data_IF_071288149534
#
_entry.id   IF_071288149534
#
_cell.length_a   1.000
_cell.length_b   1.000
_cell.length_c   1.000
_cell.angle_alpha   90.00
_cell.angle_beta   90.00
_cell.angle_gamma   90.00
#
_symmetry.space_group_name_H-M   'P 1'
#
loop_
_entity.id
_entity.type
_entity.pdbx_description
1 polymer ?
#
# COMPACT_ATOMS: atom_id res chain seq x y z
N UNK A 1 -2.87 -16.67 -2.22
CA UNK A 1 -4.34 -14.95 -2.09
C UNK A 1 -3.62 -13.80 -1.28
N UNK A 2 -2.22 -14.18 -0.78
CA UNK A 2 -1.88 -12.82 0.14
C UNK A 2 -0.54 -12.16 -0.69
N UNK A 3 -0.03 -12.71 -1.39
CA UNK A 3 1.09 -12.03 -1.99
C UNK A 3 0.37 -10.64 -3.28
N UNK A 4 -0.49 -11.41 -3.55
CA UNK A 4 -1.21 -10.34 -5.26
C UNK A 4 -1.71 -9.07 -4.45
N UNK A 5 -2.35 -9.60 -3.11
CA UNK A 5 -3.11 -8.17 -1.95
C UNK A 5 -2.17 -7.37 -2.04
N UNK A 6 -0.92 -7.57 -1.48
CA UNK A 6 0.50 -7.20 -0.86
C UNK A 6 1.01 -6.25 -1.86
N UNK A 7 1.46 -6.45 -3.10
CA UNK A 7 1.60 -5.70 -4.19
C UNK A 7 0.95 -5.10 -4.62
N UNK A 8 -0.15 -4.67 -4.71
CA UNK A 8 -0.96 -3.74 -4.67
C UNK A 8 -1.63 -2.52 -3.60
N UNK A 9 -0.97 -3.00 -2.41
CA UNK A 9 -1.36 -2.31 -1.23
C UNK A 9 -0.20 -1.50 -0.81
N UNK A 10 0.94 -2.22 -1.10
CA UNK A 10 2.33 -1.57 -0.61
C UNK A 10 2.21 0.19 -1.49
N UNK A 11 1.99 0.07 -2.61
CA UNK A 11 2.15 1.55 -2.76
C UNK A 11 1.44 2.29 -2.00
N UNK A 12 0.16 2.22 -1.64
CA UNK A 12 -0.43 3.22 -0.84
C UNK A 12 -0.24 3.61 0.88
N UNK A 13 0.46 2.85 0.94
CA UNK A 13 1.21 2.61 2.25
C UNK A 13 2.87 3.58 2.06
N UNK A 14 3.29 3.16 0.76
CA UNK A 14 4.61 3.99 0.83
C UNK A 14 4.27 5.66 0.50
N UNK A 15 2.92 5.95 0.09
CA UNK A 15 3.02 7.14 -0.15
C UNK A 15 2.45 7.69 0.69
N UNK A 16 2.78 7.46 2.10
CA UNK A 16 2.64 8.05 3.59
C UNK A 16 3.85 9.39 3.97
N UNK A 17 4.62 8.04 3.30
CA UNK A 17 6.11 8.99 3.78
C UNK A 17 7.17 9.23 3.07
N UNK A 18 6.72 9.29 1.59
CA UNK A 18 7.06 9.94 0.52
C UNK A 18 7.04 11.19 0.50
N UNK A 19 8.25 12.20 -0.33
CA UNK A 19 7.79 13.24 -1.06
C UNK A 19 7.05 13.52 -1.43
N UNK A 20 6.45 14.68 -1.16
CA UNK A 20 5.28 15.41 -2.12
C UNK A 20 6.07 16.14 -3.29
N UNK A 21 5.34 15.53 -4.93
CA UNK A 21 5.95 16.40 -6.26
C UNK A 21 4.21 17.02 -6.62
N UNK A 22 4.45 18.23 -6.67
CA UNK A 22 3.25 19.27 -7.48
C UNK A 22 3.65 19.16 -9.02
N UNK A 23 2.72 18.86 -9.74
CA UNK A 23 2.94 19.47 -11.22
C UNK A 23 1.44 19.29 -11.75
N UNK A 24 1.84 20.27 -12.91
CA UNK A 24 0.50 20.72 -13.42
C UNK A 24 0.79 19.23 -15.16
N UNK A 25 -0.13 18.32 -15.20
CA UNK A 25 -0.33 18.02 -16.38
C UNK A 25 -1.92 17.33 -17.00
N UNK A 26 -2.00 17.11 -18.33
CA UNK A 26 -3.05 16.63 -18.84
C UNK A 26 -3.14 15.13 -18.73
N UNK A 27 -4.57 14.69 -18.41
CA UNK A 27 -4.62 13.49 -18.10
C UNK A 27 -5.15 12.66 -19.62
N UNK A 28 -4.46 12.02 -20.25
CA UNK A 28 -5.01 11.10 -21.32
C UNK A 28 -5.77 10.04 -20.98
N UNK A 29 -5.55 9.02 -20.31
CA UNK A 29 -5.95 7.99 -19.78
C UNK A 29 -6.52 7.28 -18.52
N UNK A 30 -7.60 7.16 -18.04
CA UNK A 30 -7.80 6.54 -16.69
C UNK A 30 -8.15 5.22 -16.70
N UNK A 31 -7.81 3.87 -16.28
CA UNK A 31 -8.25 2.42 -16.12
C UNK A 31 -8.67 2.74 -14.84
N UNK A 32 -9.71 1.98 -14.48
CA UNK A 32 -10.16 1.57 -13.13
C UNK A 32 -9.33 0.18 -12.87
N UNK A 33 -8.71 -0.25 -11.98
CA UNK A 33 -8.00 -1.56 -11.67
C UNK A 33 -9.28 -2.80 -10.75
N UNK A 34 -8.74 -3.95 -11.17
CA UNK A 34 -10.10 -4.92 -10.65
C UNK A 34 -10.18 -4.65 -9.20
N UNK A 35 -8.93 -3.80 -8.59
CA UNK A 35 -9.23 -3.68 -6.84
C UNK A 35 -9.97 -2.47 -6.53
N UNK A 36 -10.35 -2.40 -5.42
CA UNK A 36 -12.02 -1.37 -5.46
C UNK A 36 -11.39 -0.11 -5.09
N UNK A 37 -11.85 1.10 -6.29
CA UNK A 37 -11.66 2.58 -6.34
C UNK A 37 -9.92 2.40 -7.04
N UNK A 38 -9.02 1.66 -7.01
CA UNK A 38 -7.93 2.01 -7.54
C UNK A 38 -7.90 2.44 -9.06
N UNK A 39 -7.43 3.47 -9.60
CA UNK A 39 -7.43 3.78 -11.03
C UNK A 39 -5.53 4.05 -11.20
N UNK A 40 -5.47 4.03 -12.31
CA UNK A 40 -4.13 4.08 -13.24
C UNK A 40 -4.48 5.17 -13.86
N UNK A 41 -3.69 6.21 -13.92
CA UNK A 41 -3.70 7.30 -14.63
C UNK A 41 -2.92 7.74 -15.59
N UNK A 42 -2.53 7.95 -16.66
CA UNK A 42 -1.03 8.36 -17.99
C UNK A 42 -1.59 9.69 -18.23
N UNK A 43 -0.48 10.20 -17.97
CA UNK A 43 -0.45 12.17 -17.86
C UNK A 43 0.69 12.23 -18.85
N UNK A 44 0.70 13.42 -19.49
CA UNK A 44 2.04 14.08 -20.73
C UNK A 44 2.87 14.33 -19.81
N UNK A 45 2.93 14.42 -18.38
CA UNK A 45 4.22 14.49 -17.57
C UNK A 45 5.45 13.69 -17.34
N UNK A 46 5.09 12.09 -17.67
CA UNK A 46 6.00 11.43 -18.59
C UNK A 46 5.23 10.23 -18.80
N UNK A 47 5.03 9.51 -19.73
CA UNK A 47 4.70 8.61 -20.24
C UNK A 47 5.01 6.93 -19.98
N UNK A 48 5.77 7.14 -19.28
CA UNK A 48 6.55 5.61 -18.84
C UNK A 48 6.15 5.68 -17.12
N UNK A 49 5.90 6.76 -16.35
CA UNK A 49 5.22 6.79 -15.33
C UNK A 49 4.30 6.32 -15.13
N UNK A 50 3.39 5.38 -13.89
CA UNK A 50 2.05 5.04 -13.55
C UNK A 50 1.89 5.72 -12.52
N UNK A 51 0.53 6.43 -12.73
CA UNK A 51 0.02 7.70 -11.81
C UNK A 51 -1.43 6.87 -11.12
N UNK A 52 -1.19 5.95 -9.72
CA UNK A 52 -1.98 5.50 -8.87
C UNK A 52 -2.79 6.66 -8.10
N UNK A 53 -4.33 5.69 -8.40
CA UNK A 53 -5.40 6.82 -7.98
C UNK A 53 -5.76 6.36 -6.88
N UNK A 54 -6.40 6.71 -5.56
CA UNK A 54 -7.15 5.68 -4.70
C UNK A 54 -8.75 6.91 -5.00
N UNK A 55 -10.10 6.02 -5.28
CA UNK A 55 -11.53 6.78 -4.71
C UNK A 55 -12.19 6.01 -4.34
N UNK A 56 -12.75 6.90 -3.60
CA UNK A 56 -14.24 6.13 -3.01
C UNK A 56 -15.36 6.37 -4.35
N UNK A 57 -16.15 5.18 -3.88
CA UNK A 57 -17.36 5.54 -4.51
C UNK A 57 -18.05 6.18 -4.83
N UNK A 58 -18.28 7.35 -4.19
CA UNK A 58 -18.75 8.80 -4.56
C UNK A 58 -18.09 9.81 -5.24
N UNK A 59 -16.95 9.57 -5.63
CA UNK A 59 -15.85 10.63 -6.18
C UNK A 59 -15.27 10.00 -7.38
N UNK A 60 -15.34 8.77 -7.84
CA UNK A 60 -15.33 8.01 -9.12
C UNK A 60 -15.76 8.83 -10.06
N UNK A 61 -17.21 9.22 -10.18
CA UNK A 61 -17.66 10.53 -11.18
C UNK A 61 -16.73 11.71 -11.58
N UNK A 62 -15.79 12.17 -10.95
CA UNK A 62 -14.48 13.03 -10.71
C UNK A 62 -13.53 12.96 -11.87
N UNK A 63 -13.64 11.32 -12.15
CA UNK A 63 -12.41 10.66 -13.26
C UNK A 63 -12.87 11.26 -14.70
N UNK A 64 -14.00 11.52 -15.14
CA UNK A 64 -14.29 11.77 -16.23
C UNK A 64 -14.14 13.48 -16.37
N UNK A 65 -14.08 14.21 -15.52
CA UNK A 65 -13.91 15.29 -15.29
C UNK A 65 -12.18 15.73 -15.39
N UNK A 66 -11.46 14.93 -15.12
CA UNK A 66 -9.92 15.13 -15.72
C UNK A 66 -9.44 14.84 -16.69
N UNK A 67 -10.16 13.56 -17.18
CA UNK A 67 -9.77 13.13 -18.87
C UNK A 67 -10.27 14.26 -19.35
N UNK A 68 -10.89 15.75 -19.57
CA UNK A 68 -11.00 16.34 -20.52
C UNK A 68 -9.26 16.94 -21.43
N UNK A 69 -9.23 16.66 -22.36
CA UNK A 69 -7.54 17.37 -22.16
C UNK A 69 -7.58 18.63 -22.62
N UNK A 70 -8.88 19.53 -22.69
CA UNK A 70 -8.34 20.87 -22.52
C UNK A 70 -7.90 21.27 -21.45
N UNK A 71 -8.11 20.90 -20.40
CA UNK A 71 -7.74 21.41 -18.48
C UNK A 71 -7.01 20.59 -18.40
N UNK A 72 -5.71 21.36 -18.17
CA UNK A 72 -4.65 20.92 -17.24
C UNK A 72 -5.48 20.76 -15.82
N UNK A 73 -4.72 19.48 -15.34
CA UNK A 73 -5.16 19.32 -13.96
C UNK A 73 -3.89 19.26 -12.85
N UNK A 74 -4.15 20.15 -11.54
CA UNK A 74 -2.82 19.88 -10.93
C UNK A 74 -2.98 18.76 -10.13
N UNK A 75 -1.57 18.16 -9.74
CA UNK A 75 -1.53 16.38 -9.36
C UNK A 75 -0.49 16.73 -8.73
N UNK A 76 -0.79 16.74 -6.93
CA UNK A 76 -0.15 16.38 -6.16
C UNK A 76 0.54 14.72 -6.33
N UNK A 77 1.82 14.18 -6.32
CA UNK A 77 1.66 12.81 -6.02
C UNK A 77 3.12 12.70 -5.12
N UNK A 78 3.27 11.19 -4.98
CA UNK A 78 4.16 10.88 -3.81
C UNK A 78 5.19 9.34 -4.52
N UNK A 79 6.56 9.56 -4.82
CA UNK A 79 7.30 8.30 -5.54
C UNK A 79 6.95 7.33 -4.39
N UNK A 80 6.28 6.27 -5.31
CA UNK A 80 6.87 4.84 -4.81
C UNK A 80 7.44 3.57 -5.33
N UNK A 81 7.89 4.02 -6.13
CA UNK A 81 8.67 3.34 -7.22
C UNK A 81 9.41 3.81 -8.41
N UNK A 82 10.37 3.02 -9.11
CA UNK A 82 11.18 4.14 -9.80
C UNK A 82 10.14 4.84 -11.11
N UNK A 83 8.93 4.03 -11.15
CA UNK A 83 8.05 4.48 -12.05
C UNK A 83 6.61 4.50 -11.95
N UNK A 84 6.83 4.65 -10.46
CA UNK A 84 5.46 4.35 -9.96
C UNK A 84 5.14 5.76 -9.14
N UNK A 85 3.88 6.91 -9.31
CA UNK A 85 3.31 7.75 -8.30
C UNK A 85 2.20 7.23 -7.69
N UNK A 86 1.65 7.96 -6.34
CA UNK A 86 0.96 7.78 -5.98
C UNK A 86 0.15 9.23 -5.54
N UNK A 87 -1.20 9.58 -6.71
CA UNK A 87 -1.96 10.88 -6.47
C UNK A 87 -2.16 10.95 -5.03
N UNK A 88 -1.77 11.93 -4.11
CA UNK A 88 -2.62 12.61 -3.03
C UNK A 88 -3.49 13.42 -3.25
N UNK A 89 -3.25 14.24 -4.02
CA UNK A 89 -4.47 15.24 -4.37
C UNK A 89 -4.76 16.06 -5.51
N UNK A 90 -6.15 16.21 -6.43
CA UNK A 90 -6.51 16.32 -7.41
C UNK A 90 -6.78 17.62 -7.60
N UNK A 91 -6.43 18.81 -8.42
CA UNK A 91 -7.06 19.88 -8.79
C UNK A 91 -7.77 20.48 -9.91
N UNK A 92 -8.88 20.74 -10.55
CA UNK A 92 -9.22 20.78 -12.04
C UNK A 92 -10.11 22.20 -11.52
N UNK A 93 -10.48 22.94 -12.58
CA UNK A 93 -11.88 23.59 -12.21
C UNK A 93 -12.86 23.28 -12.14
N UNK A 94 -13.04 21.98 -12.69
CA UNK A 94 -14.54 21.52 -12.00
C UNK A 94 -14.81 20.50 -11.08
N UNK A 95 -13.66 19.83 -10.58
CA UNK A 95 -13.08 18.91 -9.46
C UNK A 95 -11.85 19.41 -8.46
N UNK A 96 -12.37 18.42 -7.25
CA UNK A 96 -11.18 18.86 -6.80
C UNK A 96 -11.30 17.42 -5.71
N UNK A 97 -9.90 16.61 -5.72
CA UNK A 97 -9.67 15.69 -4.52
C UNK A 97 -8.56 15.90 -3.56
N UNK A 98 -9.25 15.89 -2.59
CA UNK A 98 -7.99 16.28 -1.22
C UNK A 98 -7.78 14.77 -0.67
N UNK A 99 -6.52 15.12 -0.10
CA UNK A 99 -5.81 13.74 0.26
C UNK A 99 -6.94 13.26 1.48
N UNK A 100 -7.72 13.61 2.48
CA UNK A 100 -9.06 13.44 3.25
C UNK A 100 -9.92 12.32 2.79
N UNK A 101 -9.50 12.67 1.36
CA UNK A 101 -10.93 11.52 0.78
C UNK A 101 -9.87 10.33 0.31
N UNK A 102 -8.75 10.01 0.63
CA UNK A 102 -8.01 8.67 0.29
C UNK A 102 -7.88 7.84 2.02
N UNK A 103 -8.36 8.58 3.53
CA UNK A 103 -7.97 8.19 4.62
C UNK A 103 -8.77 7.21 5.22
N UNK A 104 -10.43 6.71 4.20
CA UNK A 104 -10.90 5.23 4.67
C UNK A 104 -10.08 4.43 3.71
N UNK A 105 -9.38 4.33 2.76
CA UNK A 105 -8.39 3.62 2.19
C UNK A 105 -7.07 3.58 3.59
N UNK A 106 -6.77 4.58 3.56
CA UNK A 106 -5.43 4.24 4.24
C UNK A 106 -5.98 3.59 5.68
N UNK A 107 -6.94 3.80 6.51
CA UNK A 107 -7.61 3.25 7.13
C UNK A 107 -7.56 1.71 7.52
N UNK A 108 -8.49 1.28 6.58
CA UNK A 108 -8.77 0.21 5.76
C UNK A 108 -7.64 -0.43 6.00
N UNK A 109 -6.35 -0.16 5.01
CA UNK A 109 -5.15 -0.60 4.86
C UNK A 109 -3.94 -1.04 6.30
N UNK A 110 -4.34 0.28 6.96
CA UNK A 110 -3.58 -0.01 8.27
C UNK A 110 -4.31 -0.95 9.32
N UNK A 111 -5.58 -1.19 8.82
CA UNK A 111 -6.22 -2.29 9.64
C UNK A 111 -5.97 -3.72 9.13
N UNK A 112 -5.60 -3.76 7.86
CA UNK A 112 -5.73 -5.16 7.61
C UNK A 112 -4.03 -5.63 7.35
N UNK A 113 -2.99 -4.46 7.28
CA UNK A 113 -2.01 -4.46 8.23
C UNK A 113 -1.53 -5.14 9.44
N UNK A 114 -2.06 -4.93 10.32
CA UNK A 114 -2.26 -4.34 11.74
C UNK A 114 -2.71 -6.10 12.05
N UNK A 115 -3.71 -6.60 11.60
CA UNK A 115 -4.26 -7.91 11.43
C UNK A 115 -2.95 -8.91 11.16
N UNK A 116 -2.67 -8.58 10.19
CA UNK A 116 -1.68 -9.71 9.74
C UNK A 116 -0.53 -10.01 10.96
N UNK A 117 0.25 -8.58 10.79
CA UNK A 117 1.01 -8.80 11.45
C UNK A 117 0.75 -9.32 12.66
N UNK A 118 -0.42 -9.23 13.52
CA UNK A 118 -0.72 -9.61 14.76
C UNK A 118 -0.56 -11.26 14.58
N UNK A 119 -1.37 -11.61 13.26
CA UNK A 119 -1.58 -13.25 13.11
C UNK A 119 0.20 -13.88 12.75
N UNK A 120 0.96 -13.23 12.46
CA UNK A 120 2.07 -13.56 11.56
C UNK A 120 3.07 -13.97 13.36
N UNK A 121 2.14 -12.69 14.46
CA UNK A 121 3.51 -13.10 15.51
C UNK A 121 2.79 -13.79 16.55
N UNK A 122 1.57 -14.21 16.82
CA UNK A 122 0.63 -15.36 17.34
C UNK A 122 1.60 -16.93 16.34
N UNK A 123 1.19 -16.66 15.27
CA UNK A 123 1.99 -17.93 14.51
C UNK A 123 3.45 -18.22 14.77
N UNK A 124 4.10 -16.99 14.86
CA UNK A 124 5.92 -17.48 15.26
C UNK A 124 5.49 -18.01 16.66
N UNK A 125 4.99 -17.59 17.66
CA UNK A 125 5.07 -17.46 19.00
C UNK A 125 4.35 -18.98 19.39
N UNK A 126 3.28 -19.75 18.31
CA UNK A 126 2.54 -20.85 18.61
C UNK A 126 3.86 -22.08 18.00
N UNK A 127 4.58 -21.64 17.29
CA UNK A 127 5.86 -22.31 16.13
C UNK A 127 6.95 -22.40 17.40
N UNK A 128 7.51 -21.23 17.36
CA UNK A 128 9.06 -21.05 18.67
C UNK A 128 8.14 -22.25 20.29
N UNK A 129 7.25 -22.15 20.43
CA UNK A 129 6.75 -22.61 21.74
C UNK A 129 6.63 -24.33 21.31
N UNK A 130 5.85 -24.75 20.16
CA UNK A 130 6.08 -26.25 19.86
C UNK A 130 7.90 -26.83 19.51
N UNK A 131 8.49 -25.64 19.21
CA UNK A 131 9.71 -25.67 18.57
C UNK A 131 10.72 -26.44 19.80
N UNK A 132 10.53 -25.04 20.90
CA UNK A 132 11.39 -25.59 22.31
C UNK A 132 10.63 -26.93 23.14
N UNK A 133 8.93 -27.18 22.64
CA UNK A 133 8.67 -28.66 23.39
C UNK A 133 9.34 -29.67 23.01
N UNK A 134 9.33 -29.54 21.55
CA UNK A 134 9.88 -30.42 20.65
C UNK A 134 11.61 -31.12 21.00
N UNK A 135 12.12 -29.88 21.57
CA UNK A 135 13.86 -29.92 21.96
C UNK A 135 14.09 -30.64 23.22
N UNK A 136 13.23 -29.99 23.90
CA UNK A 136 12.98 -30.25 25.40
C UNK A 136 12.83 -31.90 25.65
N UNK A 137 12.32 -32.25 24.22
CA UNK A 137 11.87 -34.17 24.86
C UNK A 137 13.40 -34.57 24.15
N UNK A 138 13.91 -34.22 23.32
CA UNK A 138 15.47 -34.97 23.06
C UNK A 138 16.48 -35.17 23.89
N UNK A 139 16.37 -36.63 24.07
CA UNK A 139 17.57 -36.82 25.03
C UNK A 139 18.72 -36.36 25.13
N UNK A 140 19.29 -35.83 23.92
CA UNK A 140 20.96 -34.55 23.59
C UNK A 140 20.76 -33.88 24.80
N UNK A 141 19.20 -33.48 24.47
CA UNK A 141 19.44 -31.87 25.67
C UNK A 141 19.03 -32.15 26.79
N UNK A 142 18.54 -33.23 27.39
CA UNK A 142 19.26 -33.39 28.87
C UNK A 142 20.78 -33.31 29.35
N UNK A 143 21.29 -34.11 28.39
CA UNK A 143 22.60 -34.29 28.66
C UNK A 143 23.54 -33.12 28.55
N UNK A 144 23.02 -31.92 27.74
CA UNK A 144 23.64 -30.42 28.42
C UNK A 144 23.33 -29.90 29.95
N UNK A 145 22.53 -30.46 30.11
CA UNK A 145 21.46 -29.67 31.40
C UNK A 145 22.43 -30.19 32.79
N UNK A 146 22.21 -31.58 32.89
CA UNK A 146 23.36 -32.16 33.41
C UNK A 146 24.84 -32.12 33.99
N UNK A 147 25.43 -31.81 32.58
CA UNK A 147 26.82 -31.23 32.43
C UNK A 147 27.39 -29.98 33.20
N UNK A 148 26.58 -28.76 33.13
CA UNK A 148 26.61 -27.72 33.31
C UNK A 148 26.76 -27.78 35.39
N UNK A 149 25.71 -29.14 35.78
CA UNK A 149 25.27 -29.04 37.32
C UNK A 149 26.21 -29.37 37.94
N UNK A 150 27.54 -30.25 37.28
CA UNK A 150 28.57 -31.13 37.56
C UNK A 150 30.34 -30.40 37.74
N UNK A 151 29.84 -28.92 37.08
CA UNK A 151 30.88 -27.99 37.43
C UNK A 151 30.71 -27.45 38.56
#
# INVERSE_FOLDING_TARGET
>A
MSLWYWSRSVPLLKSFSGEDYLFYAKVHYARQSNTMGRFVLKTNADNNAEYILWLNKKNKKYVESWLNPNLPVEINAKRVGKYRWVITSMHSPISNLHFEDLLPYRRAMTLTFTAISLFLLVFLITTAQEYVLWHRHRPWFKLSQDQDKSS
#
